data_IF_686766403083
#
_entry.id   IF_686766403083
#
_cell.length_a   1.000
_cell.length_b   1.000
_cell.length_c   1.000
_cell.angle_alpha   90.00
_cell.angle_beta   90.00
_cell.angle_gamma   90.00
#
_symmetry.space_group_name_H-M   'P 1'
#
loop_
_entity.id
_entity.type
_entity.pdbx_description
1 polymer ?
#
# COMPACT_ATOMS: atom_id res chain seq x y z
N UNK A 1 -12.37 1.95 68.06
CA UNK A 1 -11.37 2.14 68.24
C UNK A 1 -10.53 1.38 67.03
N UNK A 2 -9.18 2.02 67.02
CA UNK A 2 -8.69 1.57 65.73
C UNK A 2 -7.78 0.52 65.44
N UNK A 3 -7.93 -0.58 64.71
CA UNK A 3 -7.00 -1.27 64.24
C UNK A 3 -5.94 -1.26 62.77
N UNK A 4 -5.30 -0.72 62.97
CA UNK A 4 -4.12 -0.73 61.83
C UNK A 4 -3.53 -1.97 61.33
N UNK A 5 -3.90 -2.41 60.44
CA UNK A 5 -2.63 -3.36 59.34
C UNK A 5 -2.08 -2.78 58.34
N UNK A 6 -1.09 -2.84 58.54
CA UNK A 6 0.06 -2.52 57.56
C UNK A 6 0.31 -3.57 56.56
N UNK A 7 0.83 -3.25 55.08
CA UNK A 7 1.73 -3.77 54.27
C UNK A 7 1.21 -5.48 53.56
N UNK A 8 0.83 -5.58 52.39
CA UNK A 8 0.75 -6.28 51.79
C UNK A 8 1.32 -5.94 49.98
N UNK A 9 2.00 -5.38 49.79
CA UNK A 9 2.34 -5.15 48.58
C UNK A 9 2.65 -6.49 47.92
N UNK A 10 2.20 -6.58 46.88
CA UNK A 10 2.17 -7.61 45.82
C UNK A 10 1.47 -6.96 44.20
N UNK A 11 2.49 -6.24 43.49
CA UNK A 11 1.71 -5.93 42.37
C UNK A 11 1.51 -6.63 41.16
N UNK A 12 0.31 -7.31 41.12
CA UNK A 12 -0.06 -7.39 39.56
C UNK A 12 0.44 -6.97 38.57
N UNK A 13 1.27 -6.80 37.56
CA UNK A 13 1.65 -5.40 36.74
C UNK A 13 0.73 -6.55 35.74
N UNK A 14 -0.63 -5.85 34.94
CA UNK A 14 -1.05 -6.04 34.11
C UNK A 14 -0.05 -5.74 32.26
N UNK A 15 0.83 -6.69 31.75
CA UNK A 15 1.02 -6.57 31.14
C UNK A 15 -0.01 -6.51 30.24
N UNK A 16 0.07 -5.21 29.34
CA UNK A 16 -0.75 -4.73 28.41
C UNK A 16 0.16 -5.00 26.89
N UNK A 17 -0.96 -6.53 26.24
CA UNK A 17 -0.18 -6.48 25.08
C UNK A 17 -0.72 -5.76 24.26
N UNK A 18 0.29 -4.76 23.47
CA UNK A 18 -0.11 -3.78 22.47
C UNK A 18 0.00 -4.72 21.37
N UNK A 19 -0.65 -4.86 20.60
CA UNK A 19 -0.90 -5.92 19.28
C UNK A 19 -0.84 -4.08 18.40
N UNK A 20 0.77 -4.00 18.31
CA UNK A 20 0.99 -3.53 16.92
C UNK A 20 1.13 -4.11 15.61
N UNK A 21 -0.32 -4.24 14.92
CA UNK A 21 -0.70 -4.90 13.71
C UNK A 21 -1.17 -3.48 12.95
N UNK A 22 0.41 -2.49 13.17
CA UNK A 22 0.11 -1.45 12.11
C UNK A 22 0.53 -1.90 10.97
N UNK A 23 0.16 -2.32 9.51
CA UNK A 23 0.99 -2.15 8.75
C UNK A 23 1.37 -0.32 8.46
N UNK A 24 2.28 -0.16 8.13
CA UNK A 24 2.78 0.69 7.98
C UNK A 24 2.91 0.83 6.48
N UNK A 25 1.62 1.65 6.07
CA UNK A 25 1.72 2.92 4.53
C UNK A 25 2.49 3.42 4.75
N UNK A 26 4.02 3.61 4.41
CA UNK A 26 4.75 4.00 4.32
C UNK A 26 4.93 4.81 2.98
N UNK A 27 4.86 6.05 2.39
CA UNK A 27 5.12 6.85 1.16
C UNK A 27 6.64 5.84 0.81
N UNK A 28 7.06 5.42 -0.64
CA UNK A 28 8.00 4.99 -0.64
C UNK A 28 9.91 5.57 -0.36
N UNK A 29 9.84 4.74 1.10
CA UNK A 29 10.91 4.96 1.71
C UNK A 29 11.98 5.91 0.46
N UNK A 30 12.63 7.02 1.33
CA UNK A 30 14.10 7.73 0.77
C UNK A 30 14.74 6.78 0.05
N UNK A 31 15.24 6.80 -1.62
CA UNK A 31 16.26 5.81 -2.06
C UNK A 31 15.52 4.86 -2.54
N UNK A 32 14.54 4.26 -2.37
CA UNK A 32 13.53 3.22 -3.16
C UNK A 32 13.79 2.95 -4.30
N UNK A 33 13.61 3.91 -5.21
CA UNK A 33 14.14 3.66 -6.61
C UNK A 33 15.33 3.67 -6.71
N UNK A 34 16.76 3.92 -6.17
CA UNK A 34 18.22 3.36 -6.23
C UNK A 34 18.22 2.12 -5.65
N UNK A 35 17.52 1.49 -4.60
CA UNK A 35 17.42 0.19 -4.02
C UNK A 35 16.77 -1.13 -5.54
N UNK A 36 15.82 -0.55 -5.72
CA UNK A 36 15.11 -0.79 -6.97
C UNK A 36 16.14 -0.94 -7.91
N UNK A 37 16.62 0.01 -8.70
CA UNK A 37 17.47 0.05 -9.91
C UNK A 37 18.60 -0.85 -9.26
N UNK A 38 19.51 -0.72 -7.99
CA UNK A 38 20.41 -1.55 -7.78
C UNK A 38 20.18 -3.31 -7.76
N UNK A 39 19.13 -3.56 -7.40
CA UNK A 39 18.82 -5.37 -7.30
C UNK A 39 18.14 -5.19 -8.34
N UNK A 40 17.06 -5.16 -8.38
CA UNK A 40 16.24 -5.68 -10.09
C UNK A 40 17.12 -5.64 -11.18
N UNK A 41 18.06 -4.57 -11.29
CA UNK A 41 18.83 -4.52 -12.74
C UNK A 41 19.80 -5.23 -12.68
N UNK A 42 20.35 -6.48 -11.11
CA UNK A 42 21.32 -7.19 -11.10
C UNK A 42 21.52 -8.58 -12.10
N UNK A 43 20.33 -9.04 -12.71
CA UNK A 43 20.01 -9.68 -13.84
C UNK A 43 19.98 -9.74 -14.83
N UNK A 44 18.87 -8.58 -14.89
CA UNK A 44 18.41 -8.92 -16.37
C UNK A 44 17.96 -6.78 -16.40
N UNK A 45 17.26 -6.51 -17.33
CA UNK A 45 17.00 -5.01 -17.79
C UNK A 45 15.59 -4.64 -16.32
N UNK A 46 15.46 -3.27 -16.14
CA UNK A 46 14.32 -3.21 -15.09
C UNK A 46 13.18 -3.38 -16.21
N UNK A 47 12.67 -2.60 -17.31
CA UNK A 47 11.54 -2.74 -18.02
C UNK A 47 11.21 -4.21 -18.61
N UNK A 48 11.85 -5.60 -18.11
CA UNK A 48 11.81 -6.48 -17.97
C UNK A 48 10.70 -6.89 -17.22
N UNK A 49 10.83 -6.10 -15.66
CA UNK A 49 9.91 -6.41 -14.63
C UNK A 49 8.74 -5.44 -14.61
N UNK A 50 9.24 -4.16 -15.26
CA UNK A 50 8.10 -2.98 -14.91
C UNK A 50 7.27 -2.74 -16.54
N UNK A 51 7.21 -3.91 -17.60
CA UNK A 51 6.48 -3.59 -18.76
C UNK A 51 5.08 -3.77 -18.46
N UNK A 52 4.35 -4.33 -17.43
CA UNK A 52 2.98 -4.16 -17.08
C UNK A 52 3.05 -3.28 -15.63
N UNK A 53 1.70 -3.07 -15.69
CA UNK A 53 0.91 -2.51 -13.93
C UNK A 53 0.39 -3.62 -13.30
N UNK A 54 0.69 -3.75 -12.51
CA UNK A 54 0.24 -4.64 -11.33
C UNK A 54 -0.11 -4.07 -10.06
N UNK A 55 -1.17 -4.88 -9.50
CA UNK A 55 -1.50 -4.39 -7.72
C UNK A 55 -0.82 -4.52 -7.10
N UNK A 56 -0.79 -4.32 -6.10
CA UNK A 56 0.44 -4.41 -4.75
C UNK A 56 0.54 -6.16 -4.26
N UNK A 57 -0.45 -6.90 -4.37
CA UNK A 57 -0.36 -8.18 -4.36
C UNK A 57 0.51 -9.00 -5.35
N UNK A 58 0.22 -8.42 -6.67
CA UNK A 58 1.23 -9.20 -7.92
C UNK A 58 2.45 -8.79 -7.54
N UNK A 59 2.56 -7.33 -7.38
CA UNK A 59 3.95 -6.77 -7.24
C UNK A 59 4.50 -7.99 -6.15
N UNK A 60 3.79 -8.07 -5.00
CA UNK A 60 4.85 -8.77 -3.96
C UNK A 60 5.27 -10.34 -4.64
N UNK A 61 3.93 -11.02 -5.30
CA UNK A 61 4.27 -12.23 -5.50
C UNK A 61 5.21 -12.42 -6.82
N UNK A 62 5.59 -11.64 -7.65
CA UNK A 62 6.27 -11.31 -8.37
C UNK A 62 7.73 -11.27 -8.15
N UNK A 63 8.32 -10.15 -7.06
CA UNK A 63 9.26 -9.86 -6.12
C UNK A 63 9.53 -11.43 -5.38
N UNK A 64 8.85 -12.17 -4.63
CA UNK A 64 8.96 -13.36 -4.43
C UNK A 64 9.53 -14.64 -5.14
N UNK A 65 8.49 -14.32 -6.79
CA UNK A 65 9.03 -15.29 -7.14
C UNK A 65 10.65 -15.53 -8.15
N UNK A 66 11.18 -14.07 -8.16
CA UNK A 66 12.11 -13.57 -8.22
C UNK A 66 12.69 -14.22 -7.66
N UNK A 67 13.07 -14.20 -5.98
CA UNK A 67 13.67 -14.77 -5.19
C UNK A 67 13.92 -15.88 -5.10
N UNK A 68 12.58 -16.70 -5.47
CA UNK A 68 12.42 -18.20 -4.71
C UNK A 68 12.87 -18.74 -5.88
N UNK A 69 12.20 -18.46 -7.71
CA UNK A 69 12.92 -19.50 -8.69
C UNK A 69 13.72 -19.12 -9.46
N UNK A 70 14.25 -17.61 -9.31
CA UNK A 70 14.96 -17.06 -9.96
C UNK A 70 16.89 -16.88 -9.20
N UNK A 71 16.29 -16.95 -7.68
CA UNK A 71 17.95 -16.85 -7.16
C UNK A 71 17.48 -14.97 -6.89
N UNK A 72 17.13 -14.28 -6.99
CA UNK A 72 17.37 -12.85 -6.64
C UNK A 72 17.82 -13.16 -5.01
N UNK A 73 18.55 -11.84 -4.71
CA UNK A 73 19.44 -11.29 -3.45
C UNK A 73 18.68 -10.56 -2.87
N UNK A 74 17.66 -10.07 -2.39
CA UNK A 74 16.60 -9.27 -1.80
C UNK A 74 16.55 -8.85 0.11
N UNK A 75 17.80 -8.59 0.53
CA UNK A 75 17.60 -8.14 1.97
C UNK A 75 16.33 -8.05 2.17
N UNK A 76 15.69 -8.50 3.59
CA UNK A 76 14.35 -8.54 4.28
C UNK A 76 13.82 -7.10 4.22
N UNK A 77 14.90 -6.19 4.69
CA UNK A 77 14.88 -4.77 4.75
C UNK A 77 14.92 -3.83 3.71
N UNK A 78 15.35 -4.62 2.07
CA UNK A 78 15.18 -3.83 0.93
C UNK A 78 13.96 -4.31 0.68
N UNK A 79 13.56 -5.37 1.11
CA UNK A 79 11.90 -5.84 0.11
C UNK A 79 10.77 -4.25 0.48
N UNK A 80 10.24 -4.31 1.54
CA UNK A 80 9.54 -3.34 1.60
C UNK A 80 9.85 -2.09 0.79
N UNK A 81 10.95 -1.77 1.13
CA UNK A 81 11.72 -0.25 -0.18
C UNK A 81 11.02 -0.59 -1.51
N UNK A 82 11.70 -1.98 -1.95
CA UNK A 82 11.66 -1.86 -3.66
C UNK A 82 10.33 -2.35 -3.92
N UNK A 83 9.14 -2.94 -3.02
CA UNK A 83 7.75 -3.40 -3.20
C UNK A 83 7.04 -2.03 -3.25
N UNK A 84 7.28 -1.02 -2.55
CA UNK A 84 6.25 0.28 -2.12
C UNK A 84 6.91 1.16 -3.54
N UNK A 85 8.50 1.16 -4.21
CA UNK A 85 8.68 1.72 -5.13
C UNK A 85 7.58 1.15 -6.82
N UNK A 86 7.86 -0.28 -6.82
CA UNK A 86 6.75 -0.74 -7.57
C UNK A 86 5.49 -0.51 -7.54
N UNK A 87 4.95 -0.71 -6.41
CA UNK A 87 3.73 -0.30 -6.45
C UNK A 87 2.96 1.75 -6.50
N UNK A 88 3.87 2.70 -6.25
CA UNK A 88 3.46 3.88 -6.35
C UNK A 88 4.17 4.00 -8.02
N UNK A 89 4.86 3.48 -8.45
CA UNK A 89 5.59 3.74 -10.06
C UNK A 89 4.55 2.83 -10.98
N UNK A 90 4.36 1.82 -10.72
CA UNK A 90 4.11 1.06 -11.55
C UNK A 90 2.60 0.14 -11.20
N UNK A 91 2.55 0.67 -10.47
CA UNK A 91 1.18 0.16 -9.47
C UNK A 91 -0.25 0.10 -10.29
N UNK A 92 -1.44 -0.96 -10.04
CA UNK A 92 -2.45 -0.84 -10.79
C UNK A 92 -3.37 -0.99 -9.17
N UNK A 93 -4.44 0.10 -9.15
CA UNK A 93 -5.29 -0.49 -7.96
C UNK A 93 -6.64 -0.41 -8.12
N UNK A 94 -7.50 -1.28 -7.91
CA UNK A 94 -8.58 -1.52 -7.68
C UNK A 94 -9.55 -0.59 -7.28
N UNK A 95 -10.15 0.24 -7.64
CA UNK A 95 -11.21 1.28 -6.89
C UNK A 95 -12.32 0.72 -6.39
N UNK A 96 -12.93 -0.26 -6.28
CA UNK A 96 -13.66 -0.82 -5.46
C UNK A 96 -13.39 -2.06 -4.04
N UNK A 97 -12.21 -2.26 -3.90
CA UNK A 97 -11.54 -2.75 -3.13
C UNK A 97 -10.46 -2.33 -2.38
N UNK A 98 -9.25 -1.19 -3.06
CA UNK A 98 -8.27 -0.79 -2.19
C UNK A 98 -8.33 0.60 -1.53
N UNK A 99 -7.57 0.93 -0.61
CA UNK A 99 -8.05 1.26 0.57
C UNK A 99 -8.20 2.66 0.04
N UNK A 100 -8.26 4.08 0.22
CA UNK A 100 -8.18 5.56 0.25
C UNK A 100 -6.73 5.85 0.03
N UNK A 101 -5.61 5.95 1.00
CA UNK A 101 -4.38 5.87 0.32
C UNK A 101 -3.69 5.33 -0.12
N UNK A 102 -4.25 3.93 -0.98
CA UNK A 102 -3.43 3.21 -1.98
C UNK A 102 -3.94 4.06 -3.38
N UNK A 103 -5.19 4.36 -3.46
CA UNK A 103 -5.94 4.98 -4.35
C UNK A 103 -5.07 6.39 -4.40
N UNK A 104 -5.12 6.94 -3.32
CA UNK A 104 -4.40 8.23 -3.41
C UNK A 104 -3.01 8.61 -4.18
N UNK A 105 -2.09 7.53 -3.60
CA UNK A 105 -0.70 6.92 -4.54
C UNK A 105 -0.97 6.93 -5.88
N UNK A 106 -1.39 5.53 -6.30
CA UNK A 106 -1.66 4.98 -7.40
C UNK A 106 -2.05 6.10 -8.26
N UNK A 107 -3.16 6.63 -8.14
CA UNK A 107 -4.22 7.11 -9.27
C UNK A 107 -3.71 8.94 -9.37
N UNK A 108 -2.62 9.17 -7.97
CA UNK A 108 -2.16 10.41 -8.37
C UNK A 108 -3.05 11.60 -7.68
N UNK A 109 -4.16 11.02 -6.76
CA UNK A 109 -5.33 11.47 -6.52
C UNK A 109 -4.61 12.20 -5.09
N UNK A 110 -5.15 13.05 -4.54
CA UNK A 110 -5.48 13.81 -2.97
C UNK A 110 -6.20 12.63 -2.10
N UNK A 111 -5.47 12.54 -1.04
CA UNK A 111 -6.61 11.56 0.09
C UNK A 111 -7.62 12.10 0.23
N UNK A 112 -8.59 13.23 -0.01
CA UNK A 112 -9.38 13.74 -0.06
C UNK A 112 -10.23 13.35 -1.17
N UNK A 113 -10.03 13.11 -1.93
CA UNK A 113 -10.21 12.70 -3.46
C UNK A 113 -10.57 11.35 -3.54
N UNK A 114 -9.14 10.64 -3.21
CA UNK A 114 -9.46 9.08 -2.93
C UNK A 114 -10.52 8.64 -1.77
N UNK A 115 -10.76 9.18 -0.40
CA UNK A 115 -11.66 9.39 0.33
C UNK A 115 -12.75 9.24 -0.27
N UNK A 116 -13.52 9.99 -1.02
CA UNK A 116 -14.70 10.62 -1.78
C UNK A 116 -15.13 9.32 -3.21
N UNK A 117 -14.27 8.39 -3.29
CA UNK A 117 -14.16 7.22 -4.52
C UNK A 117 -14.47 6.52 -3.22
N UNK A 118 -13.93 5.73 -1.70
CA UNK A 118 -14.23 5.24 -1.05
C UNK A 118 -15.57 5.14 -0.45
N UNK A 119 -16.07 6.39 -0.39
CA UNK A 119 -17.13 6.94 0.08
C UNK A 119 -18.28 6.79 -0.44
N UNK A 120 -18.05 6.65 -2.10
CA UNK A 120 -19.21 6.70 -3.03
C UNK A 120 -19.59 5.24 -3.73
N UNK A 121 -18.68 4.44 -3.50
CA UNK A 121 -18.45 3.25 -3.61
C UNK A 121 -19.59 2.18 -2.46
N UNK A 122 -19.25 2.84 -1.41
CA UNK A 122 -20.14 2.37 -0.21
C UNK A 122 -21.63 3.07 -0.16
N UNK A 123 -21.76 3.66 -0.43
CA UNK A 123 -23.26 4.41 -0.47
C UNK A 123 -23.88 4.21 -2.12
N UNK A 124 -23.22 3.68 -3.05
CA UNK A 124 -23.89 4.13 -4.28
C UNK A 124 -23.45 2.13 -4.74
N UNK A 125 -22.79 1.36 -4.39
CA UNK A 125 -22.46 0.76 -4.98
C UNK A 125 -20.78 0.83 -5.86
N UNK A 126 -20.21 -1.03 -6.41
CA UNK A 126 -19.51 -0.70 -7.26
C UNK A 126 -19.30 -0.11 -8.24
N UNK A 127 -17.56 0.58 -8.63
CA UNK A 127 -17.71 1.05 -10.12
C UNK A 127 -17.92 0.21 -11.10
N UNK A 128 -18.85 0.32 -12.38
CA UNK A 128 -18.69 -0.84 -12.86
C UNK A 128 -17.45 -0.55 -13.93
N UNK A 129 -17.30 0.55 -14.35
CA UNK A 129 -16.48 1.68 -15.17
C UNK A 129 -15.78 2.74 -15.45
N UNK A 130 -15.15 3.45 -15.87
CA UNK A 130 -14.45 4.35 -15.54
C UNK A 130 -15.57 5.84 -16.00
N UNK A 131 -16.49 5.36 -16.50
CA UNK A 131 -17.11 6.70 -16.76
C UNK A 131 -17.83 7.29 -15.25
N UNK A 132 -17.99 5.68 -14.54
CA UNK A 132 -18.67 6.17 -13.32
C UNK A 132 -17.60 6.70 -12.05
N UNK A 133 -16.65 6.78 -12.05
CA UNK A 133 -15.52 7.30 -11.58
C UNK A 133 -15.66 9.16 -11.73
N UNK A 134 -16.42 9.21 -12.70
CA UNK A 134 -16.17 10.56 -12.95
C UNK A 134 -17.17 11.24 -12.69
N UNK A 135 -18.55 10.38 -11.83
CA UNK A 135 -19.50 11.06 -11.44
C UNK A 135 -19.33 11.25 -9.78
N UNK A 136 -18.38 10.64 -9.19
CA UNK A 136 -17.60 11.13 -7.75
C UNK A 136 -17.91 12.20 -7.35
N UNK A 137 -18.22 12.75 -6.58
CA UNK A 137 -18.10 14.51 -6.56
C UNK A 137 -17.08 14.79 -5.61
N UNK A 138 -16.74 15.93 -6.40
CA UNK A 138 -15.47 16.54 -5.60
C UNK A 138 -13.76 15.85 -6.32
N UNK A 139 -14.10 14.79 -7.19
CA UNK A 139 -12.66 14.37 -7.90
C UNK A 139 -12.66 15.30 -8.65
N UNK A 140 -11.04 15.12 -9.41
CA UNK A 140 -10.83 16.42 -10.83
C UNK A 140 -10.70 15.18 -12.26
N UNK A 141 -11.55 15.20 -12.54
CA UNK A 141 -11.28 13.92 -13.88
C UNK A 141 -10.44 14.61 -14.37
N UNK A 142 -9.40 15.37 -14.99
CA UNK A 142 -8.07 15.47 -15.66
C UNK A 142 -7.03 14.34 -14.85
N UNK A 143 -7.36 14.04 -13.73
CA UNK A 143 -6.61 13.38 -12.93
C UNK A 143 -6.69 12.37 -13.00
N UNK A 144 -8.10 11.67 -13.02
CA UNK A 144 -8.09 9.96 -13.21
C UNK A 144 -8.03 9.94 -14.83
N UNK A 145 -8.33 10.72 -15.56
CA UNK A 145 -7.49 10.63 -16.73
C UNK A 145 -6.09 9.80 -16.76
N UNK A 146 -5.24 10.66 -16.36
CA UNK A 146 -4.07 10.28 -16.43
C UNK A 146 -3.54 9.01 -15.73
N UNK A 147 -4.38 8.73 -14.85
CA UNK A 147 -4.05 7.30 -13.89
C UNK A 147 -5.81 6.33 -14.56
N UNK A 148 -5.83 6.51 -15.59
CA UNK A 148 -6.64 5.44 -16.36
C UNK A 148 -5.78 4.10 -16.32
N UNK A 149 -4.62 3.83 -16.78
CA UNK A 149 -4.11 2.51 -17.06
C UNK A 149 -3.80 1.78 -16.15
N UNK A 150 -3.43 3.26 -14.52
CA UNK A 150 -3.57 2.40 -13.49
C UNK A 150 -4.66 2.04 -12.67
N UNK A 151 -6.15 1.74 -13.58
CA UNK A 151 -7.10 1.79 -12.54
C UNK A 151 -7.95 0.79 -12.85
N UNK A 152 -8.65 0.35 -11.84
CA UNK A 152 -9.60 -1.30 -12.38
C UNK A 152 -10.94 -1.36 -11.07
N UNK A 153 -11.67 -2.23 -11.58
CA UNK A 153 -12.72 -2.18 -11.30
C UNK A 153 -12.85 -3.32 -10.37
#
# INVERSE_FOLDING_TARGET
MRAIWERGVLGLALLAIAAAGGAQDAPAAKGSKAIFEKTCSACHTADSVTSARRTRDQWQETIEAMVADQGAKIPDEEFSPILEYLVAVYGKVNVNSAPADEIAQIAGLSQKEAEAIVKFRKENGRFEDFDALGKVPGVDPKKLEKSREAISY
#
